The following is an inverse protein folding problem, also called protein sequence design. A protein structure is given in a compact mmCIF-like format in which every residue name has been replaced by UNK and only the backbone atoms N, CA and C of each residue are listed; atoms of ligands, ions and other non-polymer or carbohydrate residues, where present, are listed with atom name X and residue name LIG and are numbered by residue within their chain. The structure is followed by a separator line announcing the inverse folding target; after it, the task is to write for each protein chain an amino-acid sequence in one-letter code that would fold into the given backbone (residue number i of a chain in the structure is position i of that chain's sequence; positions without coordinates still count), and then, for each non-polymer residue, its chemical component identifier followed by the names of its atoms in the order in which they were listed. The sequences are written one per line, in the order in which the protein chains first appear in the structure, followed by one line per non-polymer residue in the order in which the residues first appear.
data_IF_118103958297
#
_entry.id   IF_118103958297
#
_cell.length_a   1.000
_cell.length_b   1.000
_cell.length_c   1.000
_cell.angle_alpha   90.00
_cell.angle_beta   90.00
_cell.angle_gamma   90.00
#
_symmetry.space_group_name_H-M   'P 1'
#
loop_
_entity.id
_entity.type
_entity.pdbx_description
1 polymer ?
#
# COMPACT_ATOMS: atom_id res chain seq x y z
N UNK A 1 -5.65 8.11 -5.03
CA UNK A 1 -6.01 7.93 -3.65
C UNK A 1 -6.77 6.44 -3.13
N UNK A 2 -6.57 5.50 -4.03
CA UNK A 2 -7.04 4.22 -3.24
C UNK A 2 -5.82 3.60 -2.56
N UNK A 3 -4.62 3.79 -3.00
CA UNK A 3 -3.51 3.62 -2.21
C UNK A 3 -3.24 4.49 -0.93
N UNK A 4 -3.90 5.17 -1.00
CA UNK A 4 -3.78 6.46 0.41
C UNK A 4 -4.48 5.85 1.74
N UNK A 5 -5.85 5.52 0.81
CA UNK A 5 -7.04 4.93 1.74
C UNK A 5 -6.11 3.40 2.46
N UNK A 6 -6.03 2.39 1.44
CA UNK A 6 -5.09 1.18 1.46
C UNK A 6 -4.40 1.07 2.67
N UNK A 7 -3.32 2.51 2.68
CA UNK A 7 -1.99 2.57 3.47
C UNK A 7 -3.06 2.89 5.08
N UNK A 8 -3.70 3.56 5.53
CA UNK A 8 -3.94 4.03 6.59
C UNK A 8 -5.20 2.70 6.95
N UNK A 9 -6.13 2.34 6.39
CA UNK A 9 -7.05 1.20 7.12
C UNK A 9 -6.74 0.00 6.78
N UNK A 10 -6.16 -0.86 5.82
CA UNK A 10 -5.13 -2.05 6.04
C UNK A 10 -4.43 -2.27 7.25
N UNK A 11 -4.01 -1.50 7.60
CA UNK A 11 -2.91 -1.50 8.98
C UNK A 11 -3.38 -1.62 10.07
N UNK A 12 -4.65 -0.80 10.28
CA UNK A 12 -5.64 -0.57 11.26
C UNK A 12 -6.36 -1.92 11.47
N UNK A 13 -7.08 -1.98 10.36
CA UNK A 13 -7.94 -3.41 10.29
C UNK A 13 -7.33 -4.49 11.04
N UNK A 14 -6.10 -4.91 10.14
CA UNK A 14 -5.53 -6.07 10.65
C UNK A 14 -5.14 -6.15 12.20
N UNK A 15 -4.73 -4.47 12.82
CA UNK A 15 -4.17 -4.37 13.88
C UNK A 15 -5.44 -4.87 15.28
N UNK A 16 -6.96 -4.19 14.83
CA UNK A 16 -7.56 -4.30 15.37
C UNK A 16 -8.46 -6.10 15.32
N UNK A 17 -8.57 -6.81 14.15
CA UNK A 17 -8.35 -7.63 14.22
C UNK A 17 -7.92 -9.01 14.81
N UNK A 18 -6.52 -8.71 14.64
CA UNK A 18 -5.88 -9.20 15.43
C UNK A 18 -5.59 -9.32 16.85
N UNK A 19 -5.76 -8.30 17.29
CA UNK A 19 -6.03 -7.76 18.53
C UNK A 19 -6.95 -8.58 19.54
N UNK A 20 -8.24 -8.10 18.42
CA UNK A 20 -9.65 -9.33 19.07
C UNK A 20 -9.44 -10.05 18.84
N UNK A 21 -8.31 -11.21 18.05
CA UNK A 21 -8.17 -12.51 17.81
C UNK A 21 -7.31 -13.37 19.18
N UNK A 22 -6.69 -12.38 19.23
CA UNK A 22 -5.26 -13.05 20.00
C UNK A 22 -4.67 -12.09 21.56
N UNK A 23 -5.40 -11.40 21.53
CA UNK A 23 -5.18 -10.19 22.70
C UNK A 23 -3.73 -9.86 22.99
N UNK A 24 -2.83 -10.25 22.10
CA UNK A 24 -1.22 -9.75 22.24
C UNK A 24 -0.74 -8.41 21.37
N UNK A 25 -0.15 -7.72 21.80
CA UNK A 25 0.25 -6.45 21.24
C UNK A 25 1.28 -6.68 20.27
N UNK A 26 2.23 -8.02 20.48
CA UNK A 26 3.20 -8.08 20.05
C UNK A 26 2.71 -8.46 18.42
N UNK A 27 1.77 -9.75 18.43
CA UNK A 27 1.15 -10.21 17.17
C UNK A 27 0.30 -9.23 16.31
N UNK A 28 -0.59 -7.78 17.19
CA UNK A 28 -0.78 -7.62 16.43
C UNK A 28 -0.50 -6.31 15.95
N UNK A 29 0.70 -5.53 17.10
CA UNK A 29 1.22 -4.75 16.07
C UNK A 29 2.55 -5.47 15.08
N UNK A 30 3.14 -6.32 15.06
CA UNK A 30 3.86 -6.88 14.12
C UNK A 30 2.65 -7.43 12.74
N UNK A 31 1.40 -8.09 13.28
CA UNK A 31 1.05 -8.12 11.71
C UNK A 31 0.50 -6.63 11.22
N UNK A 32 0.02 -5.57 11.60
CA UNK A 32 -0.25 -4.41 11.32
C UNK A 32 0.84 -4.14 10.18
N UNK A 33 2.04 -3.76 10.90
CA UNK A 33 3.66 -3.40 10.55
C UNK A 33 3.73 -4.56 9.13
N UNK A 34 3.24 -5.61 9.01
CA UNK A 34 4.05 -6.62 8.02
C UNK A 34 2.90 -6.21 6.69
N UNK A 35 1.50 -5.91 7.08
CA UNK A 35 0.44 -5.32 6.26
C UNK A 35 1.13 -4.01 5.34
N UNK A 36 1.37 -2.94 6.36
CA UNK A 36 2.12 -1.66 5.94
C UNK A 36 2.70 -2.06 4.96
N UNK A 37 3.81 -2.58 5.16
CA UNK A 37 4.79 -2.94 3.84
C UNK A 37 4.66 -3.48 2.84
N UNK A 38 3.53 -4.69 3.31
CA UNK A 38 2.76 -4.96 1.33
C UNK A 38 1.93 -4.28 0.98
N UNK A 39 1.17 -3.04 1.59
CA UNK A 39 0.40 -1.99 1.12
C UNK A 39 2.12 -0.88 0.01
N UNK A 40 3.14 -0.79 0.89
CA UNK A 40 3.77 0.18 0.20
C UNK A 40 4.82 -0.51 -0.96
N UNK A 41 5.00 -2.00 -0.77
CA UNK A 41 5.29 -2.67 -2.08
C UNK A 41 4.03 -2.86 -3.15
N UNK A 42 3.33 -3.16 -2.59
CA UNK A 42 1.99 -2.63 -3.92
C UNK A 42 1.81 -1.42 -4.38
N UNK A 43 1.86 0.03 -3.93
CA UNK A 43 2.12 1.10 -4.28
C UNK A 43 3.26 1.14 -5.48
N UNK A 44 4.02 0.77 -4.96
CA UNK A 44 5.77 0.77 -5.83
C UNK A 44 5.60 0.04 -6.81
N UNK A 45 4.85 -1.36 -7.10
CA UNK A 45 4.57 -2.09 -8.29
C UNK A 45 3.44 -1.44 -9.42
N UNK A 46 2.54 -0.62 -8.37
CA UNK A 46 1.91 -0.11 -9.32
C UNK A 46 2.26 0.88 -9.82
N UNK A 47 3.05 2.31 -9.46
CA UNK A 47 3.74 3.03 -9.93
C UNK A 47 4.76 2.79 -11.03
N UNK A 48 5.36 1.37 -11.25
CA UNK A 48 6.23 1.25 -12.26
C UNK A 48 5.31 0.60 -13.07
N UNK A 49 4.17 0.28 -13.01
CA UNK A 49 3.21 -0.33 -13.88
C UNK A 49 2.31 0.40 -14.95
N UNK A 50 2.37 1.65 -13.53
CA UNK A 50 1.35 3.18 -14.57
C UNK A 50 2.82 3.33 -15.73
N UNK A 51 2.17 3.02 -17.33
CA UNK A 51 2.74 3.59 -18.13
C UNK A 51 2.93 5.12 -18.34
N UNK A 52 4.26 5.05 -18.30
CA UNK A 52 5.02 6.60 -18.24
C UNK A 52 3.85 7.20 -19.63
N UNK A 53 3.39 7.86 -19.89
CA UNK A 53 3.07 9.09 -21.07
C UNK A 53 4.16 9.22 -21.85
N UNK A 54 4.33 8.29 -22.43
CA UNK A 54 5.95 8.05 -23.46
C UNK A 54 6.31 9.73 -23.99
N UNK A 55 7.12 10.34 -23.98
CA UNK A 55 8.06 11.60 -25.06
C UNK A 55 7.39 11.29 -26.20
N UNK A 56 6.92 10.75 -26.70
CA UNK A 56 5.83 10.53 -27.94
C UNK A 56 4.90 11.67 -28.53
N UNK A 57 4.10 12.69 -27.31
CA UNK A 57 3.85 13.74 -27.68
C UNK A 57 4.94 15.26 -27.70
N UNK A 58 5.96 15.06 -27.59
CA UNK A 58 7.15 15.95 -27.87
C UNK A 58 7.70 15.91 -29.50
N UNK A 59 7.16 14.88 -30.26
CA UNK A 59 7.52 15.01 -31.17
C UNK A 59 6.81 15.47 -32.25
N UNK A 60 5.44 15.38 -32.24
CA UNK A 60 4.37 15.69 -32.84
C UNK A 60 4.45 17.38 -33.49
N UNK A 61 5.11 18.40 -32.90
CA UNK A 61 4.92 19.76 -32.79
C UNK A 61 6.25 20.49 -32.92
N UNK A 62 7.24 20.28 -33.57
CA UNK A 62 8.68 20.18 -34.21
C UNK A 62 8.76 19.76 -35.88
#
# INVERSE_FOLDING_TARGET
MLFTIAMVFLPLITFFTCQYLFSSPLLSGGAAAAAANVVLIAYIVAAFSESTPKEDELKKNQ
#
